data_IF_076139731063
#
_entry.id   IF_076139731063
#
_cell.length_a   1.000
_cell.length_b   1.000
_cell.length_c   1.000
_cell.angle_alpha   90.00
_cell.angle_beta   90.00
_cell.angle_gamma   90.00
#
_symmetry.space_group_name_H-M   'P 1'
#
loop_
_entity.id
_entity.type
_entity.pdbx_description
1 polymer ?
#
# COMPACT_ATOMS: atom_id res chain seq x y z
N UNK A 1 -32.35 -5.40 -2.21
CA UNK A 1 -31.68 -5.66 -3.07
C UNK A 1 -31.54 -3.78 -3.10
N UNK A 2 -29.67 -3.84 -2.39
CA UNK A 2 -29.16 -2.52 -2.24
C UNK A 2 -28.03 -2.65 -4.07
N UNK A 3 -27.90 -1.57 -4.37
CA UNK A 3 -27.21 -1.57 -6.06
C UNK A 3 -25.73 -0.80 -5.39
N UNK A 4 -25.18 -1.71 -5.66
CA UNK A 4 -24.17 -2.05 -6.52
C UNK A 4 -23.08 -0.56 -6.51
N UNK A 5 -22.58 0.58 -5.81
CA UNK A 5 -21.91 1.40 -6.07
C UNK A 5 -20.58 1.05 -7.14
N UNK A 6 -20.53 0.94 -8.44
CA UNK A 6 -19.91 0.94 -9.25
C UNK A 6 -18.82 1.90 -9.29
N UNK A 7 -17.47 1.86 -8.64
CA UNK A 7 -16.25 2.48 -8.17
C UNK A 7 -15.30 2.49 -9.80
N UNK A 8 -15.66 3.24 -10.50
CA UNK A 8 -15.03 4.25 -11.74
C UNK A 8 -13.97 4.58 -11.23
N UNK A 9 -12.73 3.86 -11.00
CA UNK A 9 -11.21 4.24 -11.01
C UNK A 9 -11.25 4.93 -11.81
N UNK A 10 -11.19 6.35 -12.46
CA UNK A 10 -10.63 6.83 -13.84
C UNK A 10 -9.19 7.25 -13.02
N UNK A 11 -8.05 6.71 -14.65
CA UNK A 11 -6.83 7.50 -14.48
C UNK A 11 -6.55 8.63 -14.22
N UNK A 12 -6.70 9.35 -13.31
CA UNK A 12 -6.02 11.11 -13.41
C UNK A 12 -4.99 11.00 -13.77
N UNK A 13 -4.65 11.25 -14.84
CA UNK A 13 -3.53 12.07 -15.52
C UNK A 13 -3.66 13.57 -15.12
N UNK A 14 -2.91 13.72 -13.92
CA UNK A 14 -2.85 15.11 -13.64
C UNK A 14 -2.06 16.24 -14.14
N UNK A 15 -2.59 16.78 -15.15
CA UNK A 15 -2.03 18.36 -15.31
C UNK A 15 -2.11 19.43 -14.50
N UNK A 16 -1.18 19.93 -13.51
CA UNK A 16 -1.44 20.20 -12.12
C UNK A 16 -1.54 21.86 -12.51
N UNK A 17 -2.53 22.34 -12.03
CA UNK A 17 -2.41 24.42 -11.88
C UNK A 17 -1.94 24.83 -10.89
N UNK A 18 -1.04 25.77 -11.00
CA UNK A 18 -0.26 26.27 -10.51
C UNK A 18 -1.74 27.29 -9.13
N UNK A 19 -2.12 26.81 -8.16
CA UNK A 19 -3.15 27.66 -6.50
C UNK A 19 -3.09 26.57 -5.63
N UNK A 20 -3.10 27.34 -4.25
CA UNK A 20 -2.55 26.82 -2.83
C UNK A 20 -2.88 25.20 -2.75
N UNK A 21 -2.51 24.49 -2.70
CA UNK A 21 -2.86 22.81 -2.56
C UNK A 21 -3.65 22.72 -1.49
N UNK A 22 -4.63 22.42 -0.95
CA UNK A 22 -5.64 21.89 -0.17
C UNK A 22 -4.88 20.91 0.60
N UNK A 23 -4.25 21.16 1.91
CA UNK A 23 -3.46 20.14 2.24
C UNK A 23 -3.53 18.89 2.75
N UNK A 24 -4.81 19.09 3.06
CA UNK A 24 -5.60 17.65 3.46
C UNK A 24 -5.57 16.71 2.33
N UNK A 25 -6.02 17.14 1.25
CA UNK A 25 -6.25 16.73 -0.23
C UNK A 25 -4.69 16.21 -0.32
N UNK A 26 -3.97 17.10 -0.45
CA UNK A 26 -2.35 16.10 -1.23
C UNK A 26 -2.16 15.05 0.34
N UNK A 27 -2.25 15.26 1.40
CA UNK A 27 -1.80 14.07 2.48
C UNK A 27 -3.01 12.99 2.11
N UNK A 28 -3.96 13.16 1.90
CA UNK A 28 -5.27 12.28 1.26
C UNK A 28 -4.97 11.66 0.72
N UNK A 29 -4.69 12.10 -0.66
CA UNK A 29 -4.07 11.44 -2.18
C UNK A 29 -2.74 10.32 -1.49
N UNK A 30 -2.01 11.13 -0.69
CA UNK A 30 -0.62 9.92 -0.94
C UNK A 30 -0.84 9.01 -0.13
N UNK A 31 -1.36 9.37 1.04
CA UNK A 31 -2.11 7.84 1.96
C UNK A 31 -2.58 6.95 1.03
N UNK A 32 -3.63 7.61 0.47
CA UNK A 32 -4.58 6.44 -0.13
C UNK A 32 -3.65 5.85 -1.57
N UNK A 33 -2.41 5.89 -1.67
CA UNK A 33 -1.39 5.53 -2.60
C UNK A 33 -0.73 4.31 -1.74
N UNK A 34 -0.48 4.77 -0.79
CA UNK A 34 0.50 4.10 0.18
C UNK A 34 -0.29 2.28 -0.01
N UNK A 35 -1.52 1.79 0.31
CA UNK A 35 -1.44 0.34 0.64
C UNK A 35 -1.38 -0.31 -1.39
N UNK A 36 -1.87 0.92 -2.24
CA UNK A 36 -1.63 0.60 -3.68
C UNK A 36 0.07 0.00 -3.99
N UNK A 37 0.80 0.99 -3.37
CA UNK A 37 2.44 0.65 -3.45
C UNK A 37 2.96 -0.25 -2.67
N UNK A 38 2.21 -0.41 -1.67
CA UNK A 38 2.89 -1.85 -0.97
C UNK A 38 2.18 -3.00 -1.59
N UNK A 39 1.07 -2.96 -1.76
CA UNK A 39 0.57 -4.34 -2.35
C UNK A 39 1.24 -4.89 -4.00
N UNK A 40 1.72 -3.81 -4.97
CA UNK A 40 2.27 -3.73 -5.85
C UNK A 40 3.82 -4.42 -5.73
N UNK A 41 4.43 -3.57 -4.51
CA UNK A 41 5.79 -3.89 -4.30
C UNK A 41 6.02 -5.62 -3.84
N UNK A 42 4.88 -5.62 -3.27
CA UNK A 42 4.80 -7.19 -2.60
C UNK A 42 4.42 -8.47 -3.51
N UNK A 43 3.86 -7.61 -4.59
CA UNK A 43 3.38 -8.58 -6.16
C UNK A 43 4.65 -8.93 -6.52
N UNK A 44 5.31 -7.95 -6.67
CA UNK A 44 6.62 -7.70 -7.60
C UNK A 44 7.49 -8.92 -6.58
N UNK A 45 7.83 -8.29 -5.22
CA UNK A 45 9.26 -8.92 -4.97
C UNK A 45 8.75 -10.48 -4.64
N UNK A 46 7.77 -10.86 -4.11
CA UNK A 46 7.29 -12.10 -4.03
C UNK A 46 6.87 -13.05 -4.76
N UNK A 47 7.03 -11.94 -6.53
CA UNK A 47 5.92 -12.87 -7.33
C UNK A 47 4.77 -13.43 -7.34
N UNK A 48 3.97 -12.71 -6.61
CA UNK A 48 2.71 -12.77 -6.44
C UNK A 48 1.56 -12.25 -7.36
N UNK A 49 1.09 -12.64 -7.85
CA UNK A 49 -0.57 -11.90 -8.82
C UNK A 49 -1.21 -10.69 -8.04
N UNK A 50 -1.90 -10.26 -7.94
CA UNK A 50 -2.76 -9.41 -7.39
C UNK A 50 -4.13 -10.31 -6.21
N UNK A 51 -4.69 -11.07 -7.10
CA UNK A 51 -5.79 -12.61 -6.55
C UNK A 51 -4.71 -12.94 -5.38
N UNK A 52 -3.55 -13.59 -5.70
CA UNK A 52 -2.46 -14.33 -4.86
C UNK A 52 -2.58 -13.32 -3.32
N UNK A 53 -2.33 -11.99 -3.84
CA UNK A 53 -1.71 -11.13 -2.81
C UNK A 53 -2.80 -11.12 -1.60
N UNK A 54 -4.45 -10.89 -2.17
CA UNK A 54 -5.43 -11.34 -1.62
C UNK A 54 -6.10 -12.37 -0.36
N UNK A 55 -5.26 -13.27 -1.25
CA UNK A 55 -5.59 -15.17 -1.18
C UNK A 55 -4.91 -14.93 0.35
N UNK A 56 -3.41 -14.82 0.23
CA UNK A 56 -2.60 -15.03 1.38
C UNK A 56 -2.99 -13.96 2.76
N UNK A 57 -3.72 -12.75 2.43
CA UNK A 57 -3.66 -12.21 3.48
C UNK A 57 -4.97 -12.23 4.31
N UNK A 58 -5.65 -13.17 3.25
CA UNK A 58 -7.37 -13.92 4.41
C UNK A 58 -6.75 -15.36 5.18
N UNK A 59 -5.19 -16.14 4.77
CA UNK A 59 -4.75 -17.23 5.32
C UNK A 59 -4.95 -16.99 6.39
N UNK A 60 -5.47 -18.00 7.36
CA UNK A 60 -4.54 -18.29 8.67
C UNK A 60 -3.46 -19.35 9.09
N UNK A 61 -2.55 -19.60 9.96
CA UNK A 61 -1.70 -20.58 9.89
C UNK A 61 -2.94 -21.60 10.58
N UNK A 62 -2.48 -22.70 10.39
CA UNK A 62 -3.60 -23.68 10.30
C UNK A 62 -2.33 -25.29 11.10
N UNK A 63 -3.35 -25.98 12.07
CA UNK A 63 -2.50 -27.13 12.59
C UNK A 63 -2.50 -28.04 11.56
N UNK A 64 -1.77 -29.04 11.11
CA UNK A 64 -1.82 -30.29 10.58
C UNK A 64 -2.36 -31.15 11.19
N UNK A 65 -2.62 -32.76 10.68
CA UNK A 65 -2.95 -33.75 11.50
C UNK A 65 -1.80 -34.39 12.95
N UNK A 66 -0.92 -33.83 12.86
CA UNK A 66 -0.08 -34.38 13.52
C UNK A 66 0.23 -33.37 14.34
N UNK A 67 -0.48 -31.92 14.58
CA UNK A 67 -0.22 -30.97 15.31
C UNK A 67 0.91 -30.27 14.77
N UNK A 68 0.87 -30.10 14.13
CA UNK A 68 2.29 -29.11 13.54
C UNK A 68 1.51 -27.67 12.75
N UNK A 69 2.09 -26.60 13.10
CA UNK A 69 1.79 -25.46 12.22
C UNK A 69 2.00 -25.29 10.59
N UNK A 70 1.05 -25.70 9.83
CA UNK A 70 1.24 -24.75 8.74
C UNK A 70 0.91 -23.46 8.49
N UNK A 71 2.29 -22.74 8.25
CA UNK A 71 2.36 -21.14 8.30
C UNK A 71 1.76 -20.91 6.83
N UNK A 72 0.86 -20.13 6.83
CA UNK A 72 0.13 -19.41 6.06
C UNK A 72 1.07 -18.54 4.61
N UNK A 73 2.06 -17.74 5.43
CA UNK A 73 3.66 -17.29 5.08
C UNK A 73 4.84 -18.00 5.07
N UNK A 74 5.58 -18.26 4.23
CA UNK A 74 7.18 -18.64 4.75
C UNK A 74 8.24 -17.31 5.35
N UNK A 75 8.74 -17.95 6.32
CA UNK A 75 10.19 -17.01 6.98
C UNK A 75 10.68 -15.38 5.99
N UNK A 76 10.50 -16.46 4.65
CA UNK A 76 11.30 -15.20 3.39
C UNK A 76 10.25 -14.22 2.96
N UNK A 77 9.00 -15.05 3.01
CA UNK A 77 7.92 -14.21 2.49
C UNK A 77 7.48 -13.03 3.87
N UNK A 78 7.41 -13.24 4.90
CA UNK A 78 7.48 -12.25 5.97
C UNK A 78 8.42 -11.69 6.40
N UNK A 79 9.96 -11.67 6.09
CA UNK A 79 10.92 -10.58 6.12
C UNK A 79 10.38 -9.57 5.37
N UNK A 80 10.52 -10.25 3.92
CA UNK A 80 10.46 -9.23 2.49
C UNK A 80 9.39 -8.26 2.82
N UNK A 81 7.87 -8.99 3.39
CA UNK A 81 6.48 -7.62 3.54
C UNK A 81 7.00 -6.60 4.13
N UNK A 82 7.79 -6.98 5.51
CA UNK A 82 8.27 -6.13 6.93
C UNK A 82 9.12 -4.90 5.95
N UNK A 83 10.32 -5.41 5.01
CA UNK A 83 11.04 -4.70 4.53
C UNK A 83 10.53 -3.74 3.62
N UNK A 84 9.85 -4.22 2.75
CA UNK A 84 8.72 -3.78 1.68
C UNK A 84 7.61 -2.21 2.58
N UNK A 85 6.93 -2.56 3.41
CA UNK A 85 6.25 -1.83 4.44
C UNK A 85 7.06 -0.65 4.82
N UNK A 86 8.21 -1.01 5.30
CA UNK A 86 9.16 0.09 5.93
C UNK A 86 9.93 1.59 5.06
N UNK A 87 10.14 0.45 3.73
CA UNK A 87 10.68 1.65 2.97
C UNK A 87 9.24 1.89 2.15
N UNK A 88 8.23 1.86 2.11
CA UNK A 88 7.16 2.59 1.64
C UNK A 88 6.81 3.95 1.93
N UNK A 89 6.96 3.51 3.73
CA UNK A 89 6.36 4.58 4.53
C UNK A 89 7.78 5.66 4.90
N UNK A 90 9.01 4.96 4.61
CA UNK A 90 9.48 5.67 4.71
C UNK A 90 9.63 6.74 3.38
N UNK A 91 9.27 6.34 1.93
CA UNK A 91 9.46 6.46 0.97
C UNK A 91 7.86 8.12 1.01
N UNK A 92 7.01 7.74 1.92
CA UNK A 92 6.08 8.57 2.31
C UNK A 92 6.35 9.57 2.86
N UNK A 93 7.03 9.05 4.45
CA UNK A 93 7.39 10.10 5.23
C UNK A 93 8.49 11.07 4.53
N UNK A 94 9.28 10.97 3.67
CA UNK A 94 10.39 12.13 2.49
C UNK A 94 9.72 12.84 1.96
N UNK A 95 8.26 12.33 1.16
CA UNK A 95 7.02 13.11 0.92
C UNK A 95 6.82 14.12 1.67
N UNK A 96 6.11 14.02 2.66
CA UNK A 96 5.59 14.76 3.77
C UNK A 96 7.09 15.81 4.03
N UNK A 97 8.22 14.76 4.57
CA UNK A 97 9.40 16.12 5.05
C UNK A 97 9.74 16.92 3.90
N UNK A 98 9.49 16.71 2.87
CA UNK A 98 9.85 17.93 1.80
C UNK A 98 8.76 19.06 1.40
N UNK A 99 7.31 18.50 1.72
CA UNK A 99 6.11 19.49 1.68
C UNK A 99 6.70 20.36 2.80
N UNK A 100 7.01 19.93 3.96
CA UNK A 100 6.51 21.05 5.25
C UNK A 100 7.95 22.23 4.74
N UNK A 101 9.32 21.43 4.66
CA UNK A 101 10.55 22.66 4.32
C UNK A 101 10.28 23.38 3.01
N UNK A 102 9.25 23.59 2.13
CA UNK A 102 8.83 24.06 0.97
C UNK A 102 8.09 25.43 1.59
N UNK A 103 7.69 25.41 3.16
CA UNK A 103 6.81 26.60 3.74
C UNK A 103 7.58 27.17 4.22
N UNK A 104 8.54 27.13 5.12
CA UNK A 104 9.49 27.83 5.71
C UNK A 104 10.53 28.64 5.19
N UNK A 105 10.43 28.91 4.20
CA UNK A 105 11.17 29.86 3.06
C UNK A 105 10.70 30.85 2.90
N UNK A 106 9.65 31.62 3.21
CA UNK A 106 9.04 32.57 3.47
C UNK A 106 8.45 33.50 4.43
#
# INVERSE_FOLDING_TARGET
>A
MLPVLKSTIGKYKSTMPKSTKNILAVFHARLSDVPITFRERVCKECKWSVPTFYRKMRLKDKPDENGEINFALSNAEKEKIIAILFEVLQDTNRYFARNQKKKSSK
#
